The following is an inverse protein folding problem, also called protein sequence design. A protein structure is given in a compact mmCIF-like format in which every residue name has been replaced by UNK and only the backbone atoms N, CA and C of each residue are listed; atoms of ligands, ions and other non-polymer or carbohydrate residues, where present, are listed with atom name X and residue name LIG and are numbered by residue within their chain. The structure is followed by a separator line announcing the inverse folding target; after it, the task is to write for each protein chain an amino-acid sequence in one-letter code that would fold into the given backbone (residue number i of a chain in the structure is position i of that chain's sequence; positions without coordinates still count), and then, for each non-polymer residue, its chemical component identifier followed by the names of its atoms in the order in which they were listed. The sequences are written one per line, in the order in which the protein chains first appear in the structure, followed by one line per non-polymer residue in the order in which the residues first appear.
data_IF_766513362062
#
_entry.id   IF_766513362062
#
_cell.length_a   1.000
_cell.length_b   1.000
_cell.length_c   1.000
_cell.angle_alpha   90.00
_cell.angle_beta   90.00
_cell.angle_gamma   90.00
#
_symmetry.space_group_name_H-M   'P 1'
#
loop_
_entity.id
_entity.type
_entity.pdbx_description
1 polymer ?
#
# COMPACT_ATOMS: atom_id res chain seq x y z
N UNK A 1 14.17 4.68 21.61
CA UNK A 1 14.62 4.36 19.97
C UNK A 1 14.19 5.53 19.90
N UNK A 2 15.02 6.43 19.31
CA UNK A 2 14.45 7.81 18.98
C UNK A 2 13.95 7.04 17.46
N UNK A 3 12.77 7.46 17.03
CA UNK A 3 11.94 7.14 15.54
C UNK A 3 12.51 9.08 15.05
N UNK A 4 14.05 8.75 14.35
CA UNK A 4 13.81 10.25 13.44
C UNK A 4 12.87 9.78 12.50
N UNK A 5 12.03 11.38 13.42
CA UNK A 5 10.63 10.69 12.62
C UNK A 5 11.07 12.22 11.07
N UNK A 6 10.61 11.25 10.33
CA UNK A 6 11.18 11.28 8.57
C UNK A 6 10.69 12.49 8.46
N UNK A 7 11.28 12.84 7.40
CA UNK A 7 10.74 15.05 7.32
C UNK A 7 9.24 14.53 6.55
N UNK A 8 8.57 15.24 6.79
CA UNK A 8 6.88 15.48 5.34
C UNK A 8 7.47 14.67 4.14
N UNK A 9 8.16 15.27 3.38
CA UNK A 9 8.65 15.08 1.93
C UNK A 9 9.41 13.93 1.53
N UNK A 10 9.86 13.17 2.41
CA UNK A 10 10.26 11.56 2.85
C UNK A 10 9.05 10.83 3.02
N UNK A 11 8.43 10.80 3.99
CA UNK A 11 7.45 10.10 4.35
C UNK A 11 6.63 10.10 2.48
N UNK A 12 6.04 11.28 2.36
CA UNK A 12 5.19 11.64 1.25
C UNK A 12 5.77 10.45 0.11
N UNK A 13 7.39 10.15 -0.38
CA UNK A 13 8.00 9.59 -1.05
C UNK A 13 7.72 8.17 -0.62
N UNK A 14 7.79 7.85 0.63
CA UNK A 14 7.70 6.52 1.18
C UNK A 14 6.06 5.98 0.61
N UNK A 15 5.16 6.55 0.78
CA UNK A 15 3.84 6.77 0.78
C UNK A 15 3.90 6.16 -1.20
N UNK A 16 4.34 7.23 -2.11
CA UNK A 16 4.33 7.07 -3.23
C UNK A 16 4.90 5.58 -3.73
N UNK A 17 5.35 5.53 -2.92
CA UNK A 17 6.61 4.21 -3.33
C UNK A 17 5.77 2.75 -3.35
N UNK A 18 5.06 2.86 -2.42
CA UNK A 18 4.18 1.63 -1.23
C UNK A 18 3.36 1.46 -2.20
N UNK A 19 2.48 2.92 -2.25
CA UNK A 19 1.47 2.81 -3.47
C UNK A 19 1.74 2.46 -4.71
N UNK A 20 2.55 2.99 -5.48
CA UNK A 20 3.52 2.52 -6.95
C UNK A 20 3.82 0.57 -6.83
N UNK A 21 4.19 0.18 -5.26
CA UNK A 21 4.62 -1.16 -5.41
C UNK A 21 3.27 -2.07 -5.77
N UNK A 22 1.89 -1.40 -4.62
CA UNK A 22 0.99 -2.15 -4.56
C UNK A 22 0.72 -2.55 -6.33
N UNK A 23 0.63 -1.30 -7.28
CA UNK A 23 0.13 -1.54 -8.79
C UNK A 23 1.29 -2.69 -9.86
N UNK A 24 2.38 -2.99 -9.59
CA UNK A 24 3.31 -4.05 -9.50
C UNK A 24 3.47 -5.72 -9.02
N UNK A 25 2.31 -5.12 -7.61
CA UNK A 25 2.41 -6.41 -6.74
C UNK A 25 1.56 -7.25 -7.40
N UNK A 26 2.29 -8.54 -7.57
CA UNK A 26 1.80 -10.17 -7.93
C UNK A 26 1.29 -10.25 -6.74
N UNK A 27 0.00 -11.59 -6.97
CA UNK A 27 -0.67 -12.23 -5.61
C UNK A 27 -0.11 -13.08 -4.45
N UNK A 28 1.37 -12.75 -4.79
CA UNK A 28 2.54 -13.07 -3.78
C UNK A 28 3.35 -12.10 -2.99
N UNK A 29 3.28 -11.06 -3.44
CA UNK A 29 3.99 -10.25 -3.03
C UNK A 29 3.40 -9.12 -2.11
N UNK A 30 4.32 -9.29 -0.54
CA UNK A 30 4.14 -8.24 0.27
C UNK A 30 4.09 -6.65 -0.04
N UNK A 31 3.77 -6.18 1.03
CA UNK A 31 3.92 -4.78 0.84
C UNK A 31 5.18 -4.71 2.24
N UNK A 32 6.29 -3.71 1.57
CA UNK A 32 7.49 -3.32 2.70
C UNK A 32 7.13 -2.92 4.01
N UNK A 33 6.71 -3.90 4.87
CA UNK A 33 6.52 -3.73 6.78
C UNK A 33 7.47 -2.35 7.04
N UNK A 34 8.53 -2.69 6.48
CA UNK A 34 9.57 -1.51 7.13
C UNK A 34 9.56 -0.27 6.84
N UNK A 35 8.69 -0.18 5.43
CA UNK A 35 8.46 1.48 4.71
C UNK A 35 7.63 1.51 5.71
N UNK A 36 6.37 0.98 5.73
CA UNK A 36 5.28 1.13 6.60
C UNK A 36 5.18 1.77 7.69
N UNK A 37 6.29 1.19 8.88
CA UNK A 37 6.51 1.34 10.02
C UNK A 37 7.42 2.47 10.03
N UNK A 38 8.20 2.77 9.23
CA UNK A 38 8.69 4.41 9.19
C UNK A 38 7.88 6.03 8.89
N UNK A 39 6.52 5.71 8.03
CA UNK A 39 5.78 6.38 8.18
C UNK A 39 5.10 6.58 9.82
N UNK A 40 4.43 8.56 9.48
CA UNK A 40 3.55 8.94 10.72
C UNK A 40 2.40 7.90 10.73
N UNK A 41 1.24 8.18 11.41
CA UNK A 41 0.19 7.23 11.43
C UNK A 41 -0.89 7.99 10.59
N UNK A 42 -0.91 9.49 10.02
CA UNK A 42 -1.41 9.76 8.76
C UNK A 42 -1.15 9.31 7.62
N UNK A 43 0.15 9.35 7.44
CA UNK A 43 0.61 8.37 6.01
C UNK A 43 0.63 7.33 6.06
N UNK A 44 0.73 6.37 7.10
CA UNK A 44 0.11 5.04 7.22
C UNK A 44 -1.53 5.11 6.67
N UNK A 45 -2.23 5.79 7.01
CA UNK A 45 -3.41 6.01 6.51
C UNK A 45 -3.84 6.35 5.55
N UNK A 46 -3.15 6.49 4.32
CA UNK A 46 -3.34 7.09 2.96
C UNK A 46 -2.39 5.83 2.36
N UNK A 47 -1.57 5.37 2.66
CA UNK A 47 -1.40 3.73 2.38
C UNK A 47 -2.54 2.54 2.46
N UNK A 48 -3.15 2.58 3.38
CA UNK A 48 -4.15 1.53 3.84
C UNK A 48 -5.33 2.26 2.97
N UNK A 49 -5.67 3.36 3.02
CA UNK A 49 -6.73 3.43 1.88
C UNK A 49 -6.66 3.34 0.18
N UNK A 50 -5.11 3.49 0.00
CA UNK A 50 -4.71 3.15 -1.40
C UNK A 50 -4.82 1.48 -1.49
N UNK A 51 -4.47 1.13 -0.25
CA UNK A 51 -4.59 -1.12 -0.23
C UNK A 51 -5.97 -0.90 -0.71
N UNK A 52 -7.05 -0.49 0.26
CA UNK A 52 -8.58 -0.87 0.47
C UNK A 52 -9.24 -0.15 -1.44
N UNK A 53 -8.78 0.74 -1.57
CA UNK A 53 -8.87 0.91 -3.19
C UNK A 53 -8.51 0.04 -4.60
N UNK A 54 -6.90 -0.33 -3.90
CA UNK A 54 -6.76 -1.12 -4.95
C UNK A 54 -7.64 -2.60 -5.04
N UNK A 55 -7.67 -2.99 -3.63
CA UNK A 55 -8.24 -4.82 -3.23
C UNK A 55 -9.56 -4.31 -3.52
N UNK A 56 -10.78 -3.39 -3.53
CA UNK A 56 -11.69 -2.89 -4.31
C UNK A 56 -11.59 -3.07 -5.47
N UNK A 57 -10.61 -2.24 -6.39
CA UNK A 57 -10.27 -2.17 -7.72
C UNK A 57 -10.34 -4.14 -7.87
N UNK A 58 -9.24 -4.54 -7.79
CA UNK A 58 -9.23 -5.85 -7.76
C UNK A 58 -10.28 -6.77 -7.93
N UNK A 59 -11.23 -6.69 -6.79
CA UNK A 59 -12.70 -7.33 -6.66
C UNK A 59 -13.73 -7.15 -7.01
N UNK A 60 -13.68 -5.58 -7.71
CA UNK A 60 -14.85 -5.21 -8.63
C UNK A 60 -14.58 -5.22 -10.38
N UNK A 61 -13.49 -5.73 -10.22
CA UNK A 61 -12.81 -6.40 -11.62
C UNK A 61 -13.27 -7.84 -11.55
N UNK A 62 -13.95 -7.50 -12.76
CA UNK A 62 -14.81 -9.37 -13.18
C UNK A 62 -14.11 -10.27 -13.06
N UNK A 63 -12.66 -10.71 -12.74
CA UNK A 63 -11.76 -11.67 -12.83
C UNK A 63 -12.02 -12.12 -11.73
N UNK A 64 -12.85 -12.60 -10.47
CA UNK A 64 -12.23 -13.50 -9.49
C UNK A 64 -13.82 -14.61 -9.90
N UNK A 65 -14.70 -14.02 -10.23
CA UNK A 65 -16.43 -14.60 -10.86
C UNK A 65 -16.24 -15.64 -12.30
N UNK A 66 -15.11 -16.07 -12.49
CA UNK A 66 -15.04 -17.21 -13.58
C UNK A 66 -14.43 -18.66 -13.21
N UNK A 67 -15.38 -19.10 -11.68
CA UNK A 67 -15.80 -19.98 -11.53
C UNK A 67 -16.87 -20.76 -12.42
N UNK A 68 -16.71 -21.00 -13.87
CA UNK A 68 -16.88 -22.02 -14.69
C UNK A 68 -17.48 -23.23 -14.04
N UNK A 69 -18.70 -23.57 -13.50
CA UNK A 69 -19.15 -24.91 -12.72
C UNK A 69 -19.45 -25.32 -14.07
#
# INVERSE_FOLDING_TARGET
MSSDNLSKKEQEKIVEKLISSLDEMGPEDELDEELYDQLDSDHQQQVDDAIREFADAAIGSDTWDSDEW
#
